data_IF_012892500507
#
_entry.id   IF_012892500507
#
_cell.length_a   1.000
_cell.length_b   1.000
_cell.length_c   1.000
_cell.angle_alpha   90.00
_cell.angle_beta   90.00
_cell.angle_gamma   90.00
#
_symmetry.space_group_name_H-M   'P 1'
#
loop_
_entity.id
_entity.type
_entity.pdbx_description
1 polymer ?
#
# COMPACT_ATOMS: atom_id res chain seq x y z
N UNK A 1 33.03 -46.81 -2.07
CA UNK A 1 31.99 -46.05 -1.77
C UNK A 1 32.03 -45.52 -0.39
N UNK A 2 32.71 -44.49 -0.51
CA UNK A 2 33.11 -43.45 0.77
C UNK A 2 31.44 -42.80 0.86
N UNK A 3 30.96 -42.69 2.42
CA UNK A 3 29.87 -41.37 2.65
C UNK A 3 30.68 -40.32 2.29
N UNK A 4 29.46 -39.63 2.81
CA UNK A 4 29.77 -38.07 2.75
C UNK A 4 29.35 -36.94 1.96
N UNK A 5 28.64 -36.29 2.75
CA UNK A 5 27.67 -35.02 2.82
C UNK A 5 27.08 -34.60 3.96
N UNK A 6 27.31 -33.93 4.87
CA UNK A 6 26.58 -33.19 6.03
C UNK A 6 26.08 -32.49 5.45
N UNK A 7 25.56 -32.23 6.57
CA UNK A 7 23.83 -31.61 6.78
C UNK A 7 23.44 -30.49 6.38
N UNK A 8 22.09 -29.94 6.07
CA UNK A 8 21.14 -28.69 6.43
C UNK A 8 19.98 -28.70 7.37
N UNK A 9 20.40 -28.47 8.70
CA UNK A 9 19.23 -28.52 9.34
C UNK A 9 18.06 -27.11 8.88
N UNK A 10 16.86 -27.97 9.65
CA UNK A 10 15.58 -27.56 9.58
C UNK A 10 15.62 -25.75 9.22
N UNK A 11 14.25 -25.52 8.78
CA UNK A 11 13.39 -25.08 9.08
C UNK A 11 12.64 -23.88 7.63
N UNK A 12 11.51 -24.84 7.57
CA UNK A 12 10.50 -24.70 6.42
C UNK A 12 9.40 -24.26 7.86
N UNK A 13 8.81 -24.13 8.28
CA UNK A 13 7.48 -24.31 9.19
C UNK A 13 6.47 -24.16 8.74
N UNK A 14 6.00 -25.39 9.41
CA UNK A 14 4.24 -26.18 9.05
C UNK A 14 3.04 -25.06 8.48
N UNK A 15 3.02 -24.93 7.18
CA UNK A 15 1.50 -24.50 6.80
C UNK A 15 0.18 -25.13 7.80
N UNK A 16 0.14 -24.48 9.22
CA UNK A 16 -1.68 -24.85 9.60
C UNK A 16 -2.93 -24.36 8.87
N UNK A 17 -3.62 -24.78 8.83
CA UNK A 17 -5.22 -24.43 8.15
C UNK A 17 -5.65 -23.69 8.87
N UNK A 18 -6.86 -23.28 7.97
CA UNK A 18 -7.17 -21.70 8.87
C UNK A 18 -8.47 -21.05 7.97
N UNK A 19 -9.66 -21.42 7.29
CA UNK A 19 -10.46 -20.81 7.35
C UNK A 19 -10.46 -19.31 6.40
N UNK A 20 -11.10 -19.31 5.04
CA UNK A 20 -11.17 -18.38 4.11
C UNK A 20 -11.52 -16.96 4.81
N UNK A 21 -10.56 -16.19 4.01
CA UNK A 21 -10.79 -13.98 4.80
C UNK A 21 -10.34 -13.81 3.21
N UNK A 22 -11.20 -13.35 2.49
CA UNK A 22 -10.95 -12.49 1.42
C UNK A 22 -9.29 -11.73 1.19
N UNK A 23 -8.52 -12.51 0.08
CA UNK A 23 -7.20 -11.82 -0.35
C UNK A 23 -7.42 -10.05 -0.12
N UNK A 24 -7.54 -9.41 0.47
CA UNK A 24 -7.59 -7.81 0.34
C UNK A 24 -6.20 -7.99 1.34
N UNK A 25 -5.49 -7.32 0.75
CA UNK A 25 -4.06 -6.77 1.55
C UNK A 25 -4.61 -5.91 3.31
N UNK A 26 -3.95 -6.34 4.36
CA UNK A 26 -4.54 -5.11 5.68
C UNK A 26 -3.80 -4.08 4.90
N UNK A 27 -4.85 -2.80 5.67
CA UNK A 27 -4.48 -1.74 4.52
C UNK A 27 -3.25 -1.30 5.12
N UNK A 28 -2.50 -1.68 5.90
CA UNK A 28 -0.78 -1.09 6.33
C UNK A 28 -0.11 -1.80 5.45
N UNK A 29 -0.39 -3.06 4.76
CA UNK A 29 1.03 -3.66 3.82
C UNK A 29 0.39 -2.75 2.55
N UNK A 30 -0.55 -2.65 2.37
CA UNK A 30 -0.83 -1.47 0.72
C UNK A 30 -0.40 -0.63 0.68
N UNK A 31 -0.29 0.36 2.02
CA UNK A 31 -0.11 1.29 2.33
C UNK A 31 1.48 1.51 2.27
N UNK A 32 2.39 0.39 2.67
CA UNK A 32 3.79 0.06 2.45
C UNK A 32 4.08 0.02 1.25
N UNK A 33 3.46 -0.61 0.80
CA UNK A 33 3.62 -1.24 -1.10
C UNK A 33 3.76 -0.19 -1.81
N UNK A 34 2.69 0.56 -1.83
CA UNK A 34 2.21 1.81 -2.36
C UNK A 34 3.31 3.10 -2.39
N UNK A 35 4.12 3.35 -0.67
CA UNK A 35 5.05 3.93 -0.45
C UNK A 35 5.96 3.75 -0.66
N UNK A 36 7.28 2.19 -1.19
CA UNK A 36 7.64 2.07 -1.57
C UNK A 36 7.88 2.47 -3.42
N UNK A 37 6.52 2.11 -4.02
CA UNK A 37 6.72 2.63 -5.46
C UNK A 37 6.87 3.76 -5.64
N UNK A 38 6.13 4.77 -5.10
CA UNK A 38 6.66 5.91 -4.92
C UNK A 38 8.25 6.68 -5.35
N UNK A 39 8.80 6.39 -3.80
CA UNK A 39 9.54 6.50 -3.01
C UNK A 39 11.11 5.99 -4.23
N UNK A 40 10.83 4.61 -4.87
CA UNK A 40 11.71 4.49 -6.08
C UNK A 40 11.49 5.19 -7.21
N UNK A 41 10.60 5.51 -7.33
CA UNK A 41 10.07 6.61 -8.89
C UNK A 41 10.93 7.90 -8.22
N UNK A 42 10.83 8.45 -6.96
CA UNK A 42 11.30 9.75 -6.74
C UNK A 42 12.68 9.83 -6.68
N UNK A 43 13.30 8.05 -6.04
CA UNK A 43 15.04 7.76 -6.17
C UNK A 43 15.06 8.24 -7.87
N UNK A 44 14.89 7.32 -8.14
CA UNK A 44 15.35 7.21 -9.81
C UNK A 44 15.24 8.69 -10.82
N UNK A 45 14.59 9.26 -10.24
CA UNK A 45 14.28 11.29 -10.91
C UNK A 45 15.34 12.02 -10.26
N UNK A 46 16.18 11.00 -9.15
CA UNK A 46 17.47 12.11 -8.26
C UNK A 46 16.86 13.21 -7.46
N UNK A 47 15.48 12.69 -7.25
CA UNK A 47 15.11 13.88 -6.16
C UNK A 47 15.23 13.60 -4.82
N UNK A 48 15.66 14.43 -3.55
CA UNK A 48 15.01 14.27 -2.20
C UNK A 48 13.53 14.21 -1.96
N UNK A 49 13.14 13.94 -0.94
CA UNK A 49 12.05 14.47 -0.31
C UNK A 49 11.31 15.63 -0.25
N UNK A 50 12.94 16.91 0.58
CA UNK A 50 12.34 18.17 0.17
C UNK A 50 12.34 18.47 -1.06
N UNK A 51 12.85 17.87 -2.35
CA UNK A 51 12.87 18.57 -3.77
C UNK A 51 11.22 18.45 -4.32
N UNK A 52 11.13 16.95 -3.86
CA UNK A 52 9.89 16.57 -4.53
C UNK A 52 8.83 17.29 -3.63
N UNK A 53 8.61 17.39 -2.60
CA UNK A 53 7.59 17.45 -1.84
C UNK A 53 7.03 18.98 -2.43
N UNK A 54 7.51 20.10 -2.65
CA UNK A 54 6.92 21.18 -3.24
C UNK A 54 6.49 20.76 -4.68
N UNK A 55 7.13 20.22 -5.54
CA UNK A 55 6.22 19.54 -7.10
C UNK A 55 5.09 19.24 -6.74
N UNK A 56 4.76 18.28 -5.67
CA UNK A 56 3.63 17.59 -5.54
C UNK A 56 2.69 18.60 -4.80
N UNK A 57 2.99 19.58 -4.28
CA UNK A 57 2.30 20.77 -3.69
C UNK A 57 2.31 20.31 -1.44
N UNK A 58 3.17 19.60 -1.46
CA UNK A 58 2.97 18.77 0.11
C UNK A 58 4.20 19.29 0.55
N UNK A 59 3.95 19.28 2.15
CA UNK A 59 5.38 18.76 3.15
C UNK A 59 6.32 18.16 2.61
N UNK A 60 7.36 18.27 3.24
CA UNK A 60 8.64 16.74 3.26
C UNK A 60 7.60 15.69 4.10
N UNK A 61 7.56 16.13 4.93
CA UNK A 61 7.03 14.99 5.87
C UNK A 61 5.69 14.27 5.67
N UNK A 62 4.89 15.12 5.09
CA UNK A 62 3.59 14.29 4.49
C UNK A 62 4.06 13.32 3.47
N UNK A 63 5.07 13.73 2.50
CA UNK A 63 5.87 13.16 1.38
C UNK A 63 6.34 11.80 2.62
N UNK A 64 6.97 11.86 3.15
CA UNK A 64 7.76 10.66 4.17
C UNK A 64 6.87 10.10 4.52
N UNK A 65 5.51 10.59 5.17
CA UNK A 65 5.09 9.25 5.90
C UNK A 65 3.97 8.78 4.80
N UNK A 66 3.98 9.37 3.31
CA UNK A 66 3.51 8.64 2.73
C UNK A 66 4.36 7.11 2.25
N UNK A 67 5.38 7.43 1.73
CA UNK A 67 6.61 6.62 1.56
C UNK A 67 7.22 5.38 2.49
N UNK A 68 6.50 5.98 3.85
CA UNK A 68 6.81 4.93 4.53
C UNK A 68 5.25 4.17 5.07
N UNK A 69 4.29 4.02 4.52
CA UNK A 69 3.29 3.71 4.34
C UNK A 69 1.93 4.31 5.77
N UNK A 70 2.66 5.26 6.24
CA UNK A 70 1.53 5.68 7.30
C UNK A 70 0.85 6.40 7.30
N UNK A 71 0.29 6.99 5.86
CA UNK A 71 -0.24 7.84 5.31
C UNK A 71 -1.33 7.44 4.08
N UNK A 72 -2.74 7.12 4.24
CA UNK A 72 -3.22 7.56 2.64
C UNK A 72 -2.58 8.49 1.93
N UNK A 73 -2.39 8.37 0.61
CA UNK A 73 -2.12 10.00 0.07
C UNK A 73 -3.86 10.44 -0.72
N UNK A 74 -3.44 11.66 -0.54
CA UNK A 74 -4.30 12.38 -1.15
C UNK A 74 -4.79 11.59 -2.51
N UNK A 75 -5.73 12.36 -3.27
CA UNK A 75 -6.31 11.56 -4.57
C UNK A 75 -5.85 12.27 -5.30
N UNK A 76 -5.30 13.67 -5.17
CA UNK A 76 -4.35 14.27 -6.02
C UNK A 76 -3.18 14.53 -6.16
N UNK A 77 -2.50 13.64 -5.04
CA UNK A 77 -0.89 13.57 -4.94
C UNK A 77 -0.38 12.07 -5.59
N UNK A 78 -1.15 11.32 -5.68
CA UNK A 78 -1.18 10.16 -6.68
C UNK A 78 -0.88 10.84 -8.14
N UNK A 79 -1.82 11.14 -8.81
CA UNK A 79 -1.68 11.78 -9.95
C UNK A 79 -0.79 13.15 -10.53
N UNK A 80 -0.19 13.75 -9.49
CA UNK A 80 0.50 14.76 -9.63
C UNK A 80 2.34 13.97 -9.61
N UNK A 81 2.15 13.07 -8.79
CA UNK A 81 3.21 11.95 -8.82
C UNK A 81 3.30 11.40 -9.73
N UNK A 82 2.40 10.68 -10.40
CA UNK A 82 2.42 10.13 -11.77
C UNK A 82 3.30 10.82 -12.78
N UNK A 83 2.72 11.86 -12.89
CA UNK A 83 3.16 13.09 -13.59
C UNK A 83 4.62 13.27 -13.60
N UNK A 84 4.72 13.61 -12.10
CA UNK A 84 6.17 14.48 -12.30
C UNK A 84 7.44 13.33 -12.03
N UNK A 85 7.15 12.31 -11.90
CA UNK A 85 8.13 10.87 -11.76
C UNK A 85 8.30 10.45 -12.96
N UNK A 86 7.36 10.45 -13.88
CA UNK A 86 7.32 10.30 -15.00
C UNK A 86 7.15 8.59 -15.01
N UNK A 87 5.91 8.37 -14.43
CA UNK A 87 5.58 6.69 -13.96
C UNK A 87 4.63 5.96 -14.56
N UNK A 88 4.40 6.30 -15.83
CA UNK A 88 3.47 6.32 -17.12
C UNK A 88 2.17 5.34 -16.27
N UNK A 89 1.74 5.75 -15.74
CA UNK A 89 0.21 5.15 -15.00
C UNK A 89 1.00 4.15 -13.71
N UNK A 90 1.79 4.20 -13.20
CA UNK A 90 2.53 2.94 -12.53
C UNK A 90 1.86 3.63 -10.90
N UNK A 91 1.79 4.57 -10.44
CA UNK A 91 1.60 4.92 -9.34
C UNK A 91 0.08 5.16 -8.84
N UNK A 92 -0.24 5.60 -10.18
CA UNK A 92 -1.96 6.20 -10.22
C UNK A 92 -2.46 4.75 -10.31
N UNK A 93 -2.04 3.79 -10.84
CA UNK A 93 -2.82 2.35 -10.75
C UNK A 93 -2.73 1.84 -10.10
N UNK A 94 -1.65 1.88 -9.08
CA UNK A 94 -1.35 1.35 -7.80
C UNK A 94 -2.37 2.14 -6.53
N UNK A 95 -2.32 2.80 -6.52
CA UNK A 95 -3.48 3.95 -5.96
C UNK A 95 -4.87 3.77 -5.79
N UNK A 96 -5.00 2.90 -6.57
CA UNK A 96 -6.71 2.71 -7.22
C UNK A 96 -6.81 1.20 -6.08
N UNK A 97 -5.61 0.35 -5.43
CA UNK A 97 -5.74 -0.46 -4.94
C UNK A 97 -5.72 -0.03 -3.43
N UNK A 98 -5.47 1.03 -3.06
CA UNK A 98 -5.53 1.76 -1.55
C UNK A 98 -7.27 1.28 -0.96
N UNK A 99 -7.60 1.66 -1.60
CA UNK A 99 -8.96 2.18 -1.71
C UNK A 99 -10.38 0.76 -1.72
N UNK A 100 -10.34 0.07 -0.92
CA UNK A 100 -11.20 -1.22 -0.35
C UNK A 100 -11.97 -0.07 0.86
N UNK A 101 -13.25 0.03 0.99
CA UNK A 101 -14.59 0.35 0.31
C UNK A 101 -14.84 1.64 0.54
N UNK A 102 -15.97 2.18 -0.48
CA UNK A 102 -17.12 2.21 -0.46
C UNK A 102 -18.36 1.65 -0.05
N UNK A 103 -18.35 1.42 0.98
CA UNK A 103 -19.07 0.81 2.28
C UNK A 103 -19.75 1.41 3.30
N UNK A 104 -20.70 1.39 3.49
CA UNK A 104 -21.45 1.90 4.38
C UNK A 104 -20.69 1.17 5.89
N UNK A 105 -20.57 2.08 6.61
CA UNK A 105 -19.96 1.34 8.18
C UNK A 105 -20.72 -0.19 8.28
N UNK A 106 -20.35 -1.02 8.88
CA UNK A 106 -20.97 -2.29 9.17
C UNK A 106 -22.39 -1.86 10.10
N UNK A 107 -22.16 -0.62 11.33
CA UNK A 107 -23.00 -0.41 12.14
C UNK A 107 -23.78 0.11 11.19
N UNK A 108 -23.61 1.17 10.23
CA UNK A 108 -24.85 1.64 9.42
C UNK A 108 -25.45 1.25 8.45
N UNK A 109 -25.00 -0.05 7.78
CA UNK A 109 -25.77 -1.37 7.26
C UNK A 109 -26.56 -1.35 7.91
N UNK A 110 -26.39 -1.73 9.51
CA UNK A 110 -27.71 -2.72 10.12
C UNK A 110 -28.78 -1.82 10.55
N UNK A 111 -28.71 -0.42 10.90
CA UNK A 111 -29.16 0.73 11.16
C UNK A 111 -30.20 1.28 10.04
N UNK A 112 -29.28 1.40 8.55
CA UNK A 112 -30.71 1.65 7.26
C UNK A 112 -31.52 0.32 7.20
N UNK A 113 -30.87 -1.06 7.64
CA UNK A 113 -32.04 -1.86 7.32
C UNK A 113 -33.26 -2.06 8.27
N UNK A 114 -33.26 -1.04 9.69
CA UNK A 114 -34.02 -0.92 10.35
C UNK A 114 -35.01 0.12 10.03
N UNK A 115 -34.45 0.82 9.74
CA UNK A 115 -35.78 2.27 9.13
C UNK A 115 -36.35 2.20 8.35
N UNK A 116 -35.84 0.75 6.98
CA UNK A 116 -36.67 0.60 5.89
C UNK A 116 -37.78 -0.58 5.71
N UNK A 117 -37.91 -0.80 7.17
CA UNK A 117 -38.81 -2.10 7.81
C UNK A 117 -40.24 -1.64 7.98
N UNK A 118 -40.39 0.23 7.76
CA UNK A 118 -41.88 0.54 8.47
C UNK A 118 -43.00 0.70 6.80
#
# INVERSE_FOLDING_TARGET
>A
MTHGTDGIDSTYGTFGNGGGRSGEPEPHYSLKMFGEVVKNFRKRAGLTQEQFAPLVGYSPETVASIEQGRRLPPPDFAELADEILDAFGVILGAAKHLTRRKGLASWFRQWAQLELGR
#
